data_IF_866069054020
#
_entry.id   IF_866069054020
#
_cell.length_a   1.000
_cell.length_b   1.000
_cell.length_c   1.000
_cell.angle_alpha   90.00
_cell.angle_beta   90.00
_cell.angle_gamma   90.00
#
_symmetry.space_group_name_H-M   'P 1'
#
loop_
_entity.id
_entity.type
_entity.pdbx_description
1 polymer ?
#
# COMPACT_ATOMS: atom_id res chain seq x y z
N UNK A 1 -21.72 -1.68 -0.48
CA UNK A 1 -21.37 -3.40 -0.70
C UNK A 1 -22.35 -4.00 -1.24
N UNK A 2 -22.47 -5.03 -2.01
CA UNK A 2 -23.16 -5.94 -2.03
C UNK A 2 -22.61 -7.46 -2.04
N UNK A 3 -23.35 -8.52 -0.48
CA UNK A 3 -22.84 -9.47 -1.20
C UNK A 3 -20.76 -9.93 -0.31
N UNK A 4 -20.45 -8.35 -0.09
CA UNK A 4 -19.27 -8.47 0.04
C UNK A 4 -18.46 -9.79 0.77
N UNK A 5 -19.20 -10.68 2.09
CA UNK A 5 -19.05 -11.62 2.36
C UNK A 5 -18.96 -12.98 2.10
N UNK A 6 -19.36 -12.98 0.66
CA UNK A 6 -20.40 -14.30 0.54
C UNK A 6 -18.83 -15.03 -0.49
N UNK A 7 -18.58 -16.22 0.22
CA UNK A 7 -17.21 -17.23 -0.17
C UNK A 7 -17.50 -17.34 -1.44
N UNK A 8 -16.72 -17.08 -2.63
CA UNK A 8 -16.87 -17.51 -3.98
C UNK A 8 -15.27 -17.92 -4.60
N UNK A 9 -15.45 -18.89 -5.93
CA UNK A 9 -13.64 -19.26 -6.15
C UNK A 9 -13.38 -17.49 -6.52
N UNK A 10 -12.04 -17.55 -6.49
CA UNK A 10 -11.11 -15.73 -6.84
C UNK A 10 -10.60 -16.07 -7.84
N UNK A 11 -10.19 -17.35 -8.36
CA UNK A 11 -9.67 -17.50 -9.99
C UNK A 11 -8.37 -17.00 -9.89
N UNK A 12 -7.59 -16.62 -10.70
CA UNK A 12 -6.20 -15.47 -10.54
C UNK A 12 -6.33 -14.72 -9.77
N UNK A 13 -7.54 -13.84 -9.38
CA UNK A 13 -7.51 -12.87 -8.10
C UNK A 13 -6.30 -13.34 -6.90
N UNK A 14 -6.40 -14.38 -6.47
CA UNK A 14 -5.56 -15.30 -5.75
C UNK A 14 -4.14 -14.64 -5.93
N UNK A 15 -4.18 -14.26 -7.31
CA UNK A 15 -2.01 -13.80 -7.18
C UNK A 15 -1.99 -12.37 -6.67
N UNK A 16 -2.84 -11.87 -6.19
CA UNK A 16 -2.76 -10.86 -5.54
C UNK A 16 -1.89 -10.86 -3.68
N UNK A 17 -2.37 -12.26 -3.44
CA UNK A 17 -1.46 -13.03 -2.68
C UNK A 17 -0.02 -13.38 -2.54
N UNK A 18 0.06 -14.30 -3.84
CA UNK A 18 1.10 -14.00 -4.43
C UNK A 18 2.21 -13.70 -4.47
N UNK A 19 1.81 -11.86 -5.35
CA UNK A 19 2.87 -11.07 -5.64
C UNK A 19 2.84 -10.49 -3.96
N UNK A 20 1.95 -10.46 -3.12
CA UNK A 20 2.20 -9.82 -1.98
C UNK A 20 3.38 -10.80 -1.18
N UNK A 21 3.28 -11.87 -1.27
CA UNK A 21 4.60 -12.91 -0.24
C UNK A 21 6.30 -12.64 -1.25
N UNK A 22 5.68 -12.42 -2.50
CA UNK A 22 7.15 -12.03 -3.05
C UNK A 22 7.37 -10.88 -3.01
N UNK A 23 6.56 -9.88 -2.65
CA UNK A 23 7.53 -8.34 -2.17
C UNK A 23 7.05 -8.11 -0.55
N UNK A 24 6.84 -9.12 -0.30
CA UNK A 24 7.21 -9.31 1.41
C UNK A 24 8.64 -10.12 1.58
N UNK A 25 9.29 -11.34 0.61
CA UNK A 25 10.32 -12.01 0.49
C UNK A 25 11.81 -10.77 0.29
N UNK A 26 11.02 -10.33 -1.31
CA UNK A 26 12.09 -9.21 -1.19
C UNK A 26 12.82 -7.96 -0.18
N UNK A 27 11.74 -7.33 0.22
CA UNK A 27 11.73 -6.32 1.42
C UNK A 27 12.33 -6.94 2.77
N UNK A 28 12.17 -8.38 3.19
CA UNK A 28 12.93 -9.14 4.36
C UNK A 28 14.19 -9.79 3.69
N UNK A 29 14.86 -9.23 2.59
CA UNK A 29 15.86 -9.51 1.72
C UNK A 29 16.07 -11.09 1.99
N UNK A 30 15.01 -11.62 2.11
CA UNK A 30 15.17 -13.25 1.57
C UNK A 30 15.65 -13.95 0.02
N UNK A 31 15.07 -12.65 -1.05
CA UNK A 31 15.40 -12.57 -2.35
C UNK A 31 15.50 -11.29 -2.60
N UNK A 32 16.25 -11.04 -3.94
CA UNK A 32 16.34 -9.88 -4.42
C UNK A 32 15.21 -9.88 -5.91
N UNK A 33 15.30 -8.92 -6.76
CA UNK A 33 14.57 -8.76 -7.92
C UNK A 33 15.40 -9.15 -9.02
N UNK A 34 17.05 -9.08 -8.89
CA UNK A 34 17.74 -9.72 -10.08
C UNK A 34 18.18 -11.27 -9.45
N UNK A 35 17.69 -11.40 -8.93
CA UNK A 35 17.76 -13.07 -8.59
C UNK A 35 17.18 -14.46 -9.56
N UNK A 36 18.05 -15.32 -9.88
CA UNK A 36 17.45 -16.24 -11.27
C UNK A 36 16.42 -17.43 -10.34
N UNK A 37 15.37 -17.17 -10.86
CA UNK A 37 14.47 -18.15 -10.50
C UNK A 37 14.37 -19.40 -11.15
N UNK A 38 14.64 -20.94 -10.71
CA UNK A 38 14.60 -21.62 -11.70
C UNK A 38 13.51 -22.49 -12.09
N UNK A 39 13.19 -23.13 -13.23
CA UNK A 39 11.53 -23.76 -13.62
C UNK A 39 11.86 -24.91 -13.48
N UNK A 40 11.06 -25.73 -12.55
CA UNK A 40 10.72 -26.78 -11.96
C UNK A 40 10.27 -27.81 -13.64
N UNK A 41 9.98 -28.92 -13.29
CA UNK A 41 8.96 -29.54 -14.47
C UNK A 41 7.55 -29.22 -14.24
N UNK A 42 7.20 -29.25 -12.52
CA UNK A 42 6.01 -29.00 -12.02
C UNK A 42 5.41 -27.75 -12.36
N UNK A 43 6.19 -26.81 -12.23
CA UNK A 43 5.96 -24.98 -12.74
C UNK A 43 5.65 -25.23 -14.25
N UNK A 44 6.84 -25.42 -15.00
CA UNK A 44 6.25 -25.95 -16.27
C UNK A 44 4.90 -26.71 -17.17
N UNK A 45 4.67 -27.16 -16.40
CA UNK A 45 3.51 -28.49 -16.45
C UNK A 45 2.24 -27.94 -16.66
N UNK A 46 2.50 -26.25 -15.53
CA UNK A 46 0.43 -25.62 -15.24
C UNK A 46 0.19 -25.69 -16.63
N UNK A 47 -1.41 -25.24 -16.50
CA UNK A 47 -1.86 -25.47 -17.37
C UNK A 47 -2.63 -23.45 -17.13
N UNK A 48 -3.62 -23.08 -17.96
CA UNK A 48 -4.07 -21.93 -17.86
C UNK A 48 -3.29 -20.89 -18.73
N UNK A 49 -3.79 -19.88 -17.86
CA UNK A 49 -2.45 -18.29 -18.62
C UNK A 49 -1.38 -18.99 -17.88
N UNK A 50 -0.49 -18.79 -19.29
CA UNK A 50 0.64 -19.25 -18.75
C UNK A 50 1.55 -19.18 -19.61
N UNK A 51 2.93 -18.52 -19.33
CA UNK A 51 4.08 -17.67 -20.34
C UNK A 51 5.18 -18.93 -20.97
N UNK A 52 4.58 -19.93 -21.12
CA UNK A 52 5.31 -21.47 -21.46
C UNK A 52 6.61 -21.52 -20.87
N UNK A 53 7.14 -21.09 -19.53
CA UNK A 53 8.45 -21.77 -18.98
C UNK A 53 9.06 -23.09 -19.49
N UNK A 54 10.19 -23.39 -19.71
CA UNK A 54 10.19 -24.49 -20.19
C UNK A 54 11.42 -25.27 -18.56
N UNK A 55 11.30 -26.32 -18.58
CA UNK A 55 11.82 -27.00 -17.24
C UNK A 55 13.30 -26.70 -17.34
N UNK A 56 14.37 -25.90 -16.22
CA UNK A 56 15.74 -25.97 -16.13
C UNK A 56 15.65 -24.73 -16.73
N UNK A 57 15.09 -23.72 -17.44
CA UNK A 57 15.00 -21.97 -17.35
C UNK A 57 15.08 -21.61 -16.34
N UNK A 58 15.43 -20.53 -16.52
CA UNK A 58 15.86 -19.15 -15.00
C UNK A 58 15.21 -18.00 -15.82
N UNK A 59 14.58 -17.17 -14.83
CA UNK A 59 14.13 -16.32 -15.14
C UNK A 59 14.40 -15.01 -13.91
N UNK A 60 14.28 -14.14 -13.94
CA UNK A 60 14.65 -13.24 -12.59
C UNK A 60 13.21 -13.00 -11.90
N UNK A 61 13.72 -13.09 -10.64
CA UNK A 61 11.80 -12.61 -9.72
C UNK A 61 11.33 -11.70 -10.64
N UNK A 62 12.23 -10.22 -10.84
CA UNK A 62 11.35 -8.88 -11.96
C UNK A 62 10.70 -9.24 -13.34
N UNK A 63 11.36 -10.18 -13.56
CA UNK A 63 10.71 -11.26 -14.95
C UNK A 63 9.16 -12.15 -14.10
N UNK A 64 9.59 -12.58 -13.27
CA UNK A 64 8.47 -13.25 -12.92
C UNK A 64 7.42 -12.57 -12.79
N UNK A 65 7.37 -11.55 -11.68
CA UNK A 65 6.36 -10.77 -11.25
C UNK A 65 5.94 -9.72 -12.63
N UNK A 66 6.01 -9.33 -13.33
CA UNK A 66 5.62 -9.55 -14.94
C UNK A 66 5.45 -10.06 -15.14
N UNK A 67 5.47 -11.23 -15.36
CA UNK A 67 4.37 -12.33 -15.91
C UNK A 67 3.39 -13.27 -15.25
N UNK A 68 3.34 -12.61 -13.89
CA UNK A 68 2.31 -12.50 -12.72
C UNK A 68 1.16 -11.78 -13.00
N UNK A 69 1.63 -10.79 -12.77
CA UNK A 69 1.21 -9.08 -12.64
C UNK A 69 0.20 -8.97 -14.57
N UNK A 70 1.07 -9.09 -15.80
CA UNK A 70 0.63 -8.31 -16.82
C UNK A 70 -0.45 -9.46 -17.45
N UNK A 71 0.41 -11.02 -17.74
CA UNK A 71 -0.08 -12.19 -18.43
C UNK A 71 -0.74 -13.63 -17.25
N UNK A 72 -1.05 -12.91 -15.95
CA UNK A 72 -1.53 -13.90 -14.92
C UNK A 72 -1.00 -15.02 -15.18
N UNK A 73 0.24 -15.26 -15.36
CA UNK A 73 0.84 -16.34 -15.37
C UNK A 73 1.24 -17.62 -14.62
N UNK A 74 0.31 -18.65 -14.59
CA UNK A 74 0.44 -19.50 -13.52
C UNK A 74 1.41 -20.54 -13.13
N UNK A 75 2.42 -20.48 -14.48
CA UNK A 75 3.84 -21.02 -14.11
C UNK A 75 4.83 -20.12 -13.88
N UNK A 76 5.07 -19.16 -14.20
CA UNK A 76 5.74 -18.16 -12.94
C UNK A 76 5.28 -18.07 -11.75
N UNK A 77 4.01 -18.66 -10.88
CA UNK A 77 3.23 -18.25 -9.28
C UNK A 77 3.81 -19.49 -9.02
N UNK A 78 4.21 -20.89 -9.83
CA UNK A 78 4.08 -21.91 -8.81
C UNK A 78 6.03 -22.12 -9.12
N UNK A 79 6.31 -21.17 -9.95
CA UNK A 79 7.96 -21.66 -10.24
C UNK A 79 8.31 -20.15 -8.86
N UNK A 80 8.17 -19.21 -8.51
CA UNK A 80 7.94 -18.07 -7.12
C UNK A 80 7.70 -18.81 -5.97
N UNK A 81 6.88 -19.57 -6.30
CA UNK A 81 6.19 -20.22 -4.61
C UNK A 81 7.42 -21.32 -4.66
N UNK A 82 7.43 -22.24 -5.13
CA UNK A 82 8.95 -23.15 -4.73
C UNK A 82 9.97 -22.42 -4.71
N UNK A 83 10.54 -21.43 -5.34
CA UNK A 83 11.81 -20.76 -4.94
C UNK A 83 11.53 -20.06 -3.69
N UNK A 84 10.28 -19.67 -3.48
CA UNK A 84 10.77 -18.81 -1.82
C UNK A 84 10.26 -19.91 -0.63
N UNK A 85 9.69 -20.99 -1.11
CA UNK A 85 9.01 -21.56 -0.24
C UNK A 85 9.54 -23.35 -0.12
N UNK A 86 10.14 -23.17 -1.09
CA UNK A 86 10.92 -24.69 -1.58
C UNK A 86 9.39 -25.63 -1.97
N UNK A 87 8.10 -25.25 -1.64
CA UNK A 87 7.36 -26.42 -2.47
C UNK A 87 5.80 -25.35 -2.71
N UNK A 88 4.96 -25.46 -3.79
CA UNK A 88 3.61 -25.01 -3.54
C UNK A 88 3.25 -24.73 -2.38
N UNK A 89 2.84 -26.27 -1.84
CA UNK A 89 2.36 -26.78 -0.54
C UNK A 89 2.76 -25.43 0.63
N UNK A 90 3.89 -25.44 0.75
CA UNK A 90 4.41 -24.48 1.40
C UNK A 90 4.12 -23.33 1.66
N UNK A 91 4.42 -23.00 0.28
CA UNK A 91 4.08 -21.12 -0.47
C UNK A 91 2.53 -21.11 0.25
N UNK A 92 1.31 -21.59 -0.19
CA UNK A 92 -0.15 -21.75 0.09
C UNK A 92 -0.30 -21.71 2.06
N UNK A 93 0.45 -22.40 2.41
CA UNK A 93 0.44 -22.26 4.46
C UNK A 93 0.93 -20.85 4.51
N UNK A 94 2.08 -20.21 4.21
CA UNK A 94 2.54 -18.57 4.18
C UNK A 94 1.13 -17.64 3.57
N UNK A 95 0.65 -18.16 2.40
CA UNK A 95 -0.70 -17.09 1.93
C UNK A 95 -1.74 -17.30 3.15
N UNK A 96 -1.73 -18.94 4.23
CA UNK A 96 -3.50 -18.47 4.67
C UNK A 96 -2.81 -17.94 5.95
N UNK A 97 -1.09 -18.19 6.62
CA UNK A 97 -1.10 -17.01 7.80
C UNK A 97 -1.18 -16.01 7.25
N UNK A 98 -0.77 -15.24 6.13
CA UNK A 98 -0.29 -13.97 5.45
C UNK A 98 -2.33 -13.46 5.69
N UNK A 99 -2.69 -14.20 4.99
CA UNK A 99 -4.38 -13.89 5.30
C UNK A 99 -4.91 -13.81 6.66
N UNK A 100 -4.69 -14.50 7.48
CA UNK A 100 -5.20 -14.46 9.16
C UNK A 100 -4.65 -13.60 9.44
N UNK A 101 -3.25 -13.09 8.89
CA UNK A 101 -2.71 -11.41 9.77
C UNK A 101 -3.56 -10.56 9.37
N UNK A 102 -4.02 -10.31 7.92
CA UNK A 102 -4.82 -9.17 7.23
C UNK A 102 -5.88 -9.29 7.40
N UNK A 103 -6.68 -10.24 8.63
CA UNK A 103 -7.90 -10.40 8.81
C UNK A 103 -9.17 -10.83 7.63
N UNK A 104 -8.54 -11.74 7.30
CA UNK A 104 -9.16 -12.43 6.24
C UNK A 104 -9.83 -13.82 6.47
N UNK A 105 -10.91 -13.24 7.56
CA UNK A 105 -11.19 -15.03 7.79
C UNK A 105 -12.20 -15.48 7.20
N UNK A 106 -12.61 -14.84 5.90
CA UNK A 106 -13.29 -15.88 4.84
C UNK A 106 -12.86 -16.55 3.77
N UNK A 107 -11.66 -16.29 3.67
CA UNK A 107 -10.61 -16.93 2.95
C UNK A 107 -9.80 -18.43 2.77
N UNK A 108 -9.50 -19.06 2.35
CA UNK A 108 -8.56 -20.32 2.56
C UNK A 108 -8.02 -20.36 0.83
N UNK A 109 -6.89 -20.56 0.62
CA UNK A 109 -5.93 -20.48 -0.58
C UNK A 109 -5.73 -21.99 -0.33
N UNK A 110 -5.90 -22.40 -1.66
CA UNK A 110 -5.59 -24.08 -1.87
C UNK A 110 -4.27 -24.43 -2.82
N UNK A 111 -3.79 -23.30 -3.79
CA UNK A 111 -3.19 -23.61 -4.48
C UNK A 111 -2.49 -21.41 -4.50
N UNK A 112 -1.36 -21.08 -5.47
CA UNK A 112 -0.68 -20.28 -5.59
C UNK A 112 -1.49 -19.46 -6.53
N UNK A 113 -2.53 -19.97 -7.85
CA UNK A 113 -1.86 -19.22 -9.00
C UNK A 113 -3.80 -18.93 -9.07
N UNK A 114 -4.95 -19.47 -8.58
CA UNK A 114 -6.46 -19.40 -8.77
C UNK A 114 -7.18 -20.16 -9.49
N UNK A 115 -6.36 -21.58 -9.93
CA UNK A 115 -6.75 -22.73 -10.29
C UNK A 115 -7.87 -23.06 -9.79
N UNK A 116 -9.22 -23.58 -10.26
CA UNK A 116 -10.19 -24.08 -9.51
C UNK A 116 -9.53 -25.40 -8.60
N UNK A 117 -10.12 -25.25 -7.31
CA UNK A 117 -10.08 -26.64 -6.54
C UNK A 117 -10.66 -26.49 -5.18
N UNK A 118 -11.25 -27.59 -4.52
CA UNK A 118 -12.32 -27.52 -3.75
C UNK A 118 -11.68 -26.68 -2.71
N UNK A 119 -12.39 -26.64 -2.03
CA UNK A 119 -11.64 -25.48 -0.39
C UNK A 119 -11.18 -24.06 -0.95
N UNK A 120 -11.00 -23.81 -2.34
CA UNK A 120 -10.03 -22.13 -2.76
C UNK A 120 -11.11 -21.10 -2.86
N UNK A 121 -11.31 -20.31 -1.94
CA UNK A 121 -12.00 -19.66 -1.36
C UNK A 121 -11.76 -18.27 -1.03
N UNK A 122 -12.53 -17.11 -1.20
CA UNK A 122 -12.51 -16.06 -0.46
C UNK A 122 -13.76 -15.02 -0.87
N UNK A 123 -14.15 -13.53 -0.71
CA UNK A 123 -14.91 -12.88 -0.41
C UNK A 123 -14.19 -11.39 -0.76
N UNK A 124 -15.06 -10.76 -1.06
CA UNK A 124 -15.18 -9.64 -2.34
C UNK A 124 -14.17 -8.36 -1.03
N UNK A 125 -14.64 -8.64 0.46
CA UNK A 125 -14.25 -7.74 1.62
C UNK A 125 -13.07 -8.44 1.41
N UNK A 126 -12.27 -9.53 1.30
CA UNK A 126 -11.04 -9.95 1.97
C UNK A 126 -9.94 -9.74 0.71
N UNK A 127 -10.47 -9.90 -0.67
CA UNK A 127 -9.86 -9.54 -2.06
C UNK A 127 -9.32 -7.90 -1.40
N UNK A 128 -10.23 -7.10 -0.78
CA UNK A 128 -9.98 -5.69 -0.89
C UNK A 128 -8.87 -5.91 -0.01
N UNK A 129 -8.60 -5.93 0.98
CA UNK A 129 -8.01 -6.36 2.66
C UNK A 129 -6.55 -6.64 1.67
N UNK A 130 -6.44 -7.71 1.19
CA UNK A 130 -4.91 -7.65 0.40
C UNK A 130 -4.93 -6.61 -0.65
N UNK A 131 -5.82 -6.15 -1.21
CA UNK A 131 -5.37 -5.04 -2.28
C UNK A 131 -5.02 -4.18 -1.69
N UNK A 132 -5.10 -3.79 -0.43
CA UNK A 132 -5.10 -2.47 0.30
C UNK A 132 -3.90 -2.46 0.79
N UNK A 133 -3.48 -3.83 0.94
CA UNK A 133 -1.52 -4.11 1.61
C UNK A 133 -1.30 -4.18 0.42
N UNK A 134 -1.16 -4.47 -0.43
CA UNK A 134 -0.32 -4.84 -1.40
C UNK A 134 -0.22 -3.58 -1.98
N UNK A 135 -1.20 -2.69 -2.56
CA UNK A 135 -0.68 -1.12 -2.95
C UNK A 135 -0.50 -0.21 -2.02
N UNK A 136 -0.50 -0.38 -0.81
CA UNK A 136 -0.28 0.77 0.80
C UNK A 136 1.36 0.22 1.25
N UNK A 137 1.65 -0.80 1.33
CA UNK A 137 3.20 -1.26 1.12
C UNK A 137 3.87 -1.29 0.23
N UNK A 138 3.85 -2.03 -1.02
CA UNK A 138 4.63 -1.77 -2.03
C UNK A 138 3.91 -0.90 -3.25
N UNK A 139 3.62 -0.13 -3.06
CA UNK A 139 3.56 1.13 -4.49
C UNK A 139 3.97 0.55 -5.55
N UNK A 140 5.22 0.28 -5.88
CA UNK A 140 6.16 -0.34 -7.12
C UNK A 140 4.96 -1.82 -7.96
N UNK A 141 4.10 -2.16 -7.25
CA UNK A 141 2.88 -2.81 -7.93
C UNK A 141 2.59 -2.18 -9.07
N UNK A 142 2.50 -0.54 -8.75
CA UNK A 142 1.45 -0.45 -9.97
C UNK A 142 2.13 -0.05 -10.76
N UNK A 143 3.61 -0.55 -10.73
CA UNK A 143 4.55 -0.24 -12.28
C UNK A 143 4.15 -1.20 -13.43
N UNK A 144 4.33 -2.79 -12.52
CA UNK A 144 4.01 -3.87 -13.20
C UNK A 144 2.21 -4.12 -13.31
N UNK A 145 1.35 -3.37 -12.64
CA UNK A 145 0.10 -4.16 -12.94
C UNK A 145 -0.56 -2.77 -14.10
N UNK A 146 0.07 -1.43 -14.34
CA UNK A 146 -0.01 -0.53 -15.14
C UNK A 146 0.27 -0.69 -16.64
N UNK A 147 1.45 -1.56 -16.84
CA UNK A 147 2.22 -2.30 -18.12
C UNK A 147 1.32 -2.95 -18.46
N UNK A 148 1.05 -2.29 -20.33
CA UNK A 148 -0.07 -2.81 -20.71
C UNK A 148 0.55 -4.23 -22.07
N UNK A 149 2.09 -3.92 -22.50
CA UNK A 149 2.44 -5.05 -23.40
C UNK A 149 4.09 -4.74 -22.86
N UNK A 150 4.64 -5.83 -22.54
CA UNK A 150 6.16 -5.93 -22.49
C UNK A 150 6.54 -7.61 -23.26
N UNK A 151 7.69 -7.66 -24.05
CA UNK A 151 8.64 -8.89 -24.19
C UNK A 151 9.38 -9.24 -23.19
N UNK A 152 9.61 -10.60 -22.96
CA UNK A 152 10.23 -11.40 -22.11
C UNK A 152 10.84 -12.24 -22.77
N UNK A 153 12.09 -12.89 -22.76
CA UNK A 153 13.18 -13.42 -23.32
C UNK A 153 13.07 -14.81 -22.30
N UNK A 154 13.08 -15.64 -23.51
CA UNK A 154 13.35 -17.36 -22.76
C UNK A 154 15.03 -17.63 -23.29
N UNK A 155 15.48 -18.09 -22.51
CA UNK A 155 16.75 -18.72 -22.74
C UNK A 155 16.94 -20.07 -22.04
N UNK A 156 16.09 -20.35 -23.62
CA UNK A 156 16.43 -22.51 -23.24
C UNK A 156 17.58 -23.40 -23.71
N UNK A 157 17.37 -24.44 -23.63
CA UNK A 157 18.61 -25.56 -24.07
C UNK A 157 18.03 -25.55 -25.98
N UNK A 158 16.63 -25.09 -26.58
CA UNK A 158 16.48 -24.75 -27.63
C UNK A 158 17.24 -24.01 -28.44
N UNK A 159 17.17 -22.87 -27.98
CA UNK A 159 17.84 -21.60 -27.98
C UNK A 159 17.12 -19.93 -27.31
N UNK A 160 17.17 -19.10 -27.73
CA UNK A 160 16.33 -17.85 -27.66
C UNK A 160 15.65 -17.43 -27.96
N UNK A 161 14.29 -17.06 -27.52
CA UNK A 161 13.17 -16.32 -28.04
C UNK A 161 12.08 -15.58 -27.19
N UNK A 162 11.77 -14.30 -28.12
CA UNK A 162 10.69 -13.36 -27.86
C UNK A 162 9.25 -13.83 -27.43
N UNK A 163 8.48 -13.20 -26.25
CA UNK A 163 7.29 -13.95 -25.50
C UNK A 163 6.59 -12.32 -25.25
N UNK A 164 5.63 -12.07 -26.06
CA UNK A 164 4.51 -10.99 -25.45
C UNK A 164 3.80 -11.13 -24.58
N UNK A 165 4.05 -10.12 -23.37
CA UNK A 165 3.42 -10.09 -21.98
C UNK A 165 2.19 -9.14 -22.54
N UNK A 166 0.76 -9.22 -22.41
CA UNK A 166 -0.23 -8.45 -22.48
C UNK A 166 -1.28 -8.33 -21.46
N UNK A 167 -1.44 -6.98 -21.03
CA UNK A 167 -2.12 -7.27 -19.65
C UNK A 167 -3.82 -7.84 -19.62
N UNK A 168 -3.95 -8.42 -19.09
CA UNK A 168 -5.59 -9.11 -18.87
C UNK A 168 -6.70 -7.87 -18.27
N UNK A 169 -6.14 -6.70 -17.79
CA UNK A 169 -6.90 -5.54 -16.98
C UNK A 169 -7.18 -4.82 -18.13
N UNK A 170 -8.05 -4.88 -19.11
CA UNK A 170 -8.32 -3.67 -19.62
C UNK A 170 -8.69 -2.17 -19.03
N UNK A 171 -8.96 -2.06 -17.98
CA UNK A 171 -9.32 -1.19 -17.46
C UNK A 171 -7.53 0.09 -17.69
N UNK A 172 -6.46 -1.13 -17.25
CA UNK A 172 -5.07 -0.17 -17.78
C UNK A 172 -5.04 1.26 -18.91
N UNK A 173 -6.04 0.55 -20.21
CA UNK A 173 -6.23 1.39 -21.09
C UNK A 173 -7.80 2.14 -21.49
N UNK A 174 -8.57 1.85 -20.16
CA UNK A 174 -9.85 1.92 -20.57
C UNK A 174 -10.82 3.18 -19.66
N UNK A 175 -9.81 3.23 -18.74
CA UNK A 175 -10.12 4.26 -17.48
C UNK A 175 -9.09 4.94 -17.01
N UNK A 176 -9.54 6.24 -17.30
CA UNK A 176 -8.58 7.70 -17.04
C UNK A 176 -7.62 7.37 -15.76
N UNK A 177 -8.24 6.74 -14.57
CA UNK A 177 -7.71 6.65 -13.39
C UNK A 177 -7.58 5.43 -12.59
N UNK A 178 -7.11 4.40 -13.85
CA UNK A 178 -6.68 3.01 -13.05
C UNK A 178 -5.16 3.36 -12.90
N UNK A 179 -5.23 2.27 -11.52
CA UNK A 179 -3.84 1.99 -10.96
C UNK A 179 -3.46 0.59 -10.87
N UNK A 180 -4.00 -0.19 -11.42
CA UNK A 180 -4.30 -1.32 -11.48
C UNK A 180 -5.63 -2.39 -11.43
N UNK A 181 -5.52 -3.79 -10.74
CA UNK A 181 -4.36 -4.70 -9.80
C UNK A 181 -5.08 -5.64 -10.78
N UNK A 182 -5.69 -6.22 -10.62
CA UNK A 182 -5.50 -8.08 -11.14
C UNK A 182 -6.94 -8.37 -11.68
N UNK A 183 -7.15 -9.24 -12.47
CA UNK A 183 -8.18 -9.61 -12.99
C UNK A 183 -8.02 -11.65 -12.71
N UNK A 184 -9.31 -12.02 -12.81
CA UNK A 184 -9.09 -13.55 -12.63
C UNK A 184 -10.58 -13.82 -13.86
N UNK A 185 -10.61 -15.30 -14.19
CA UNK A 185 -11.77 -15.76 -14.46
C UNK A 185 -11.56 -17.37 -14.89
N UNK A 186 -12.56 -18.21 -14.31
CA UNK A 186 -12.93 -19.90 -14.34
C UNK A 186 -13.71 -20.30 -14.97
N UNK A 187 -13.89 -21.59 -15.26
CA UNK A 187 -15.41 -22.02 -15.21
C UNK A 187 -16.27 -21.68 -14.41
N UNK A 188 -15.88 -21.92 -13.08
CA UNK A 188 -16.33 -21.43 -11.25
C UNK A 188 -16.49 -20.43 -10.53
N UNK A 189 -15.31 -19.53 -11.06
CA UNK A 189 -15.29 -18.33 -10.39
C UNK A 189 -15.86 -17.35 -11.66
N UNK A 190 -16.46 -17.41 -12.76
CA UNK A 190 -16.90 -16.48 -13.68
C UNK A 190 -16.05 -15.35 -13.57
N UNK A 191 -15.74 -14.37 -13.75
CA UNK A 191 -15.48 -13.40 -13.89
C UNK A 191 -14.95 -12.37 -13.03
N UNK A 192 -13.82 -12.17 -12.35
CA UNK A 192 -13.38 -11.77 -11.14
C UNK A 192 -12.23 -10.44 -11.61
N UNK A 193 -12.44 -9.16 -11.07
CA UNK A 193 -11.07 -8.14 -10.94
C UNK A 193 -11.52 -7.75 -9.21
N UNK A 194 -9.88 -7.19 -8.69
CA UNK A 194 -9.53 -6.09 -7.79
C UNK A 194 -9.09 -5.01 -8.75
N UNK A 195 -10.15 -4.12 -8.90
CA UNK A 195 -9.53 -2.90 -9.62
C UNK A 195 -8.96 -1.72 -8.59
N UNK A 196 -8.14 -1.25 -9.00
CA UNK A 196 -7.47 -0.19 -8.32
C UNK A 196 -7.45 1.37 -9.31
N UNK A 197 -7.87 2.40 -8.45
CA UNK A 197 -7.47 3.76 -9.10
C UNK A 197 -7.71 5.22 -8.73
N UNK A 198 -6.65 5.92 -9.20
CA UNK A 198 -6.51 7.47 -8.13
C UNK A 198 -6.70 8.16 -8.65
N UNK A 199 -7.19 9.33 -8.36
CA UNK A 199 -7.89 10.71 -8.49
C UNK A 199 -7.18 11.53 -7.31
N UNK A 200 -7.06 12.59 -7.93
CA UNK A 200 -6.18 13.70 -7.29
C UNK A 200 -5.40 12.75 -5.76
N UNK A 201 -5.45 13.03 -4.32
CA UNK A 201 -4.96 12.48 -3.52
C UNK A 201 -5.72 11.39 -2.98
N UNK A 202 -7.13 10.65 -3.71
CA UNK A 202 -7.85 9.40 -3.50
C UNK A 202 -7.67 7.86 -4.23
N UNK A 203 -6.95 6.91 -3.34
CA UNK A 203 -6.89 5.61 -4.13
C UNK A 203 -8.22 4.80 -3.83
N UNK A 204 -9.11 4.62 -4.50
CA UNK A 204 -9.75 3.78 -4.32
C UNK A 204 -9.93 1.96 -4.81
N UNK A 205 -10.22 1.15 -4.14
CA UNK A 205 -10.41 -0.45 -4.79
C UNK A 205 -11.66 -0.99 -4.59
N UNK A 206 -11.68 -1.32 -6.04
CA UNK A 206 -13.12 -1.85 -6.76
C UNK A 206 -12.87 -3.60 -6.45
N UNK A 207 -13.78 -4.47 -5.66
CA UNK A 207 -13.77 -5.32 -6.22
C UNK A 207 -14.95 -6.27 -6.58
N UNK A 208 -14.83 -6.79 -7.45
CA UNK A 208 -16.36 -7.77 -8.61
C UNK A 208 -15.88 -8.92 -8.24
N UNK A 209 -16.73 -9.91 -7.81
CA UNK A 209 -16.38 -11.16 -8.40
C UNK A 209 -17.77 -12.16 -8.77
N UNK A 210 -17.78 -12.92 -9.27
CA UNK A 210 -18.86 -13.39 -10.03
C UNK A 210 -19.57 -13.14 -11.27
N UNK A 211 -18.72 -12.03 -11.94
CA UNK A 211 -19.88 -11.16 -12.88
C UNK A 211 -19.86 -12.47 -14.18
N UNK A 212 -21.20 -11.89 -14.97
CA UNK A 212 -21.10 -12.77 -15.83
C UNK A 212 -20.69 -12.55 -17.11
N UNK A 213 -20.41 -11.63 -17.63
CA UNK A 213 -19.32 -11.55 -18.57
C UNK A 213 -17.93 -10.40 -18.25
N UNK A 214 -16.75 -10.77 -19.13
CA UNK A 214 -15.78 -9.83 -18.92
C UNK A 214 -15.67 -8.39 -19.01
N UNK A 215 -17.19 -8.11 -19.72
CA UNK A 215 -17.65 -6.40 -20.27
C UNK A 215 -18.10 -5.88 -18.63
N UNK A 216 -19.26 -6.80 -18.26
CA UNK A 216 -19.87 -6.33 -17.10
C UNK A 216 -18.76 -6.09 -15.87
N UNK A 217 -17.95 -7.12 -15.23
CA UNK A 217 -16.90 -6.85 -14.18
C UNK A 217 -15.73 -6.01 -14.55
N UNK A 218 -15.74 -5.04 -15.46
CA UNK A 218 -15.13 -3.72 -16.05
C UNK A 218 -16.02 -2.78 -15.31
N UNK A 219 -17.27 -2.64 -16.02
CA UNK A 219 -17.91 -1.64 -16.13
C UNK A 219 -18.39 -1.64 -14.51
N UNK A 220 -18.83 -2.67 -14.13
CA UNK A 220 -19.26 -2.59 -12.77
C UNK A 220 -18.10 -2.14 -11.49
N UNK A 221 -17.32 -2.05 -11.98
CA UNK A 221 -15.84 -1.85 -11.17
C UNK A 221 -15.54 -0.37 -11.22
N UNK A 222 -16.08 0.49 -13.17
CA UNK A 222 -15.87 1.67 -13.42
C UNK A 222 -16.89 2.54 -11.93
N UNK A 223 -17.86 1.89 -12.69
CA UNK A 223 -19.19 2.24 -11.54
C UNK A 223 -19.22 2.81 -10.46
N UNK A 224 -18.44 1.91 -9.67
CA UNK A 224 -17.96 1.60 -8.31
C UNK A 224 -17.14 2.58 -7.94
N UNK A 225 -15.77 2.42 -8.81
CA UNK A 225 -15.11 3.75 -8.74
C UNK A 225 -15.68 5.40 -8.92
N UNK A 226 -16.03 5.33 -9.61
CA UNK A 226 -16.89 6.70 -10.38
C UNK A 226 -17.95 7.19 -9.30
N UNK A 227 -18.56 6.20 -8.47
CA UNK A 227 -19.48 6.50 -7.34
C UNK A 227 -18.42 6.95 -5.65
N UNK A 228 -17.38 6.39 -5.95
CA UNK A 228 -16.40 6.40 -4.82
C UNK A 228 -15.71 7.94 -5.10
N UNK A 229 -15.11 7.94 -5.73
CA UNK A 229 -14.68 9.55 -6.23
C UNK A 229 -15.50 10.66 -6.11
N UNK A 230 -17.22 10.74 -6.18
CA UNK A 230 -17.96 11.33 -6.40
C UNK A 230 -18.65 11.63 -5.16
N UNK A 231 -18.16 10.78 -3.75
CA UNK A 231 -18.38 11.02 -3.08
C UNK A 231 -17.27 11.33 -1.62
N UNK A 232 -15.97 10.65 -2.24
CA UNK A 232 -14.93 11.16 -1.07
C UNK A 232 -14.61 12.87 -0.92
N UNK A 233 -14.26 13.30 -0.16
CA UNK A 233 -13.96 14.47 -0.27
C UNK A 233 -12.15 14.66 0.29
N UNK A 234 -11.58 14.92 0.39
CA UNK A 234 -9.95 15.21 0.93
C UNK A 234 -9.89 16.54 1.67
N UNK A 235 -9.61 17.09 2.62
CA UNK A 235 -9.44 18.11 3.52
C UNK A 235 -7.37 17.68 3.66
N UNK A 236 -6.74 19.02 3.24
CA UNK A 236 -5.38 18.93 3.42
C UNK A 236 -5.11 20.26 4.12
N UNK A 237 -4.72 20.15 5.01
CA UNK A 237 -3.69 21.36 6.10
C UNK A 237 -2.93 21.91 5.44
N UNK A 238 -2.95 22.81 4.15
CA UNK A 238 -1.87 23.76 3.49
C UNK A 238 -1.04 24.90 4.03
N UNK A 239 -2.14 25.75 5.45
CA UNK A 239 -2.24 26.66 6.40
C UNK A 239 -0.88 26.65 7.19
N UNK A 240 -0.11 27.41 7.20
CA UNK A 240 1.30 27.72 8.12
C UNK A 240 0.66 27.57 9.15
N UNK A 241 1.58 26.92 10.12
CA UNK A 241 1.16 27.35 11.27
C UNK A 241 1.40 28.68 11.89
N UNK A 242 0.27 29.04 12.97
CA UNK A 242 0.41 30.46 13.63
C UNK A 242 1.21 30.71 14.84
N UNK A 243 1.74 29.44 15.63
CA UNK A 243 3.10 29.53 16.77
C UNK A 243 4.01 29.03 15.69
N UNK A 244 4.83 29.68 16.06
CA UNK A 244 6.09 29.62 16.25
C UNK A 244 7.19 29.41 16.96
N UNK A 245 7.51 29.41 18.14
CA UNK A 245 8.03 29.22 19.35
C UNK A 245 7.30 28.73 20.17
N UNK A 246 7.71 28.11 20.97
CA UNK A 246 7.50 27.26 22.26
C UNK A 246 8.95 27.68 23.25
N UNK A 247 8.20 27.82 24.66
CA UNK A 247 9.25 27.72 25.81
C UNK A 247 9.41 27.06 26.06
N UNK A 248 10.91 26.59 26.10
CA UNK A 248 11.63 25.79 27.13
C UNK A 248 12.02 26.00 28.24
N UNK A 249 12.15 25.35 29.25
CA UNK A 249 12.67 25.78 31.00
C UNK A 249 13.67 25.03 30.88
N UNK A 250 14.84 25.51 31.48
CA UNK A 250 16.25 25.20 31.92
C UNK A 250 17.01 24.69 30.72
N UNK A 251 16.76 25.95 29.51
CA UNK A 251 17.66 25.31 28.26
C UNK A 251 18.54 26.63 28.58
N UNK A 252 19.78 26.35 27.56
CA UNK A 252 20.54 27.95 27.01
C UNK A 252 19.51 28.68 26.66
N UNK A 253 18.66 28.65 25.64
CA UNK A 253 17.93 29.18 25.27
C UNK A 253 15.80 28.99 25.93
N UNK A 254 15.43 30.35 25.96
CA UNK A 254 14.24 29.99 26.36
C UNK A 254 13.53 29.68 25.58
N UNK A 255 13.06 30.15 24.18
CA UNK A 255 12.89 29.89 23.11
C UNK A 255 12.66 28.34 21.99
N UNK A 256 12.31 28.11 21.12
CA UNK A 256 12.66 27.10 20.70
C UNK A 256 11.14 27.06 19.56
N UNK A 257 12.22 27.12 18.02
CA UNK A 257 11.56 26.98 17.24
C UNK A 257 10.93 25.83 16.56
N UNK A 258 9.28 26.01 16.32
CA UNK A 258 8.63 24.51 16.04
C UNK A 258 8.14 24.52 14.89
N UNK A 259 7.59 23.81 14.41
CA UNK A 259 7.03 23.33 12.77
C UNK A 259 6.16 21.90 13.60
N UNK A 260 5.37 22.31 12.01
CA UNK A 260 4.63 20.99 11.96
C UNK A 260 5.55 19.29 11.66
N UNK A 261 5.38 18.81 12.07
CA UNK A 261 5.49 17.06 12.24
C UNK A 261 5.65 16.99 10.54
N UNK A 262 4.00 15.96 10.47
CA UNK A 262 3.73 15.60 9.66
C UNK A 262 2.11 16.51 9.30
N UNK A 263 2.08 16.47 7.40
CA UNK A 263 0.86 16.88 7.34
C UNK A 263 -0.30 16.48 7.31
N UNK A 264 -1.22 16.91 8.00
CA UNK A 264 -2.77 16.48 8.64
C UNK A 264 -3.86 16.14 6.82
N UNK A 265 -4.30 15.23 6.44
CA UNK A 265 -5.35 14.83 5.75
C UNK A 265 -5.93 14.38 6.23
N UNK A 266 -7.54 14.49 6.10
CA UNK A 266 -8.80 13.71 6.41
C UNK A 266 -9.27 13.11 5.37
N UNK A 267 -9.90 12.11 5.16
CA UNK A 267 -10.93 11.81 4.10
C UNK A 267 -12.32 11.55 4.45
N UNK A 268 -13.15 12.28 3.90
CA UNK A 268 -14.91 12.35 4.05
C UNK A 268 -15.36 11.78 2.62
N UNK A 269 -16.15 10.80 3.49
CA UNK A 269 -17.05 9.72 2.60
C UNK A 269 -18.30 10.18 3.05
N UNK A 270 -18.77 10.72 3.88
CA UNK A 270 -20.24 11.40 4.19
C UNK A 270 -20.58 12.82 3.76
N UNK A 271 -20.25 13.09 2.93
CA UNK A 271 -20.66 14.84 2.15
C UNK A 271 -20.77 15.81 3.35
N UNK A 272 -19.14 15.65 4.54
CA UNK A 272 -19.74 17.04 5.25
C UNK A 272 -18.91 18.20 4.66
N UNK A 273 -19.31 19.30 5.43
CA UNK A 273 -18.55 20.07 4.85
C UNK A 273 -17.22 20.73 5.05
N UNK A 274 -16.26 20.44 4.50
CA UNK A 274 -14.85 20.37 5.03
C UNK A 274 -14.08 21.75 5.74
N UNK A 275 -15.05 23.26 4.94
CA UNK A 275 -14.76 24.38 5.02
C UNK A 275 -15.01 24.60 6.73
N UNK A 276 -16.05 23.53 7.58
CA UNK A 276 -16.01 23.54 9.32
C UNK A 276 -14.68 22.98 9.66
N UNK A 277 -13.70 22.04 8.98
CA UNK A 277 -12.34 22.12 9.77
C UNK A 277 -12.19 22.97 10.76
N UNK A 278 -11.82 23.34 11.44
CA UNK A 278 -11.02 23.63 12.79
C UNK A 278 -9.84 23.54 13.18
N UNK A 279 -8.67 24.40 13.42
CA UNK A 279 -7.66 23.48 13.90
C UNK A 279 -6.97 24.45 15.32
N UNK A 280 -6.70 23.78 16.23
CA UNK A 280 -6.20 24.10 17.50
C UNK A 280 -4.72 24.11 17.66
N UNK A 281 -3.99 24.99 17.90
CA UNK A 281 -2.26 24.20 18.14
C UNK A 281 -2.69 24.54 19.56
N UNK A 282 -1.43 23.47 20.22
CA UNK A 282 -1.64 23.22 21.84
C UNK A 282 -0.03 22.96 22.53
N UNK A 283 0.33 24.04 22.59
CA UNK A 283 2.21 23.99 23.03
C UNK A 283 2.10 23.20 24.38
N UNK A 284 2.89 22.15 24.54
CA UNK A 284 2.64 21.76 25.84
C UNK A 284 3.19 22.76 26.48
N UNK A 285 2.47 22.61 28.02
CA UNK A 285 3.04 23.64 29.10
C UNK A 285 4.42 23.56 29.92
N UNK A 286 4.47 22.21 29.86
CA UNK A 286 5.84 22.39 30.19
C UNK A 286 7.14 21.45 29.48
N UNK A 287 7.90 22.40 28.42
CA UNK A 287 9.12 21.92 27.42
C UNK A 287 10.47 21.89 28.35
N UNK A 288 11.02 20.97 29.03
CA UNK A 288 12.11 21.10 29.93
C UNK A 288 13.24 20.21 28.62
N UNK A 289 14.56 21.54 29.07
CA UNK A 289 15.65 21.00 28.40
C UNK A 289 16.55 19.98 28.86
N UNK A 290 17.28 19.25 28.41
CA UNK A 290 17.65 19.46 26.62
C UNK A 290 16.22 18.65 26.05
N UNK A 291 15.92 19.79 25.02
CA UNK A 291 15.30 19.28 23.87
C UNK A 291 16.16 19.40 22.44
N UNK A 292 15.95 17.72 21.84
CA UNK A 292 16.39 17.61 20.60
C UNK A 292 15.67 18.02 19.11
N UNK A 293 16.27 18.55 18.19
CA UNK A 293 14.86 18.38 16.74
C UNK A 293 14.84 17.03 16.67
N UNK A 294 13.25 17.79 16.65
CA UNK A 294 12.27 16.69 16.00
C UNK A 294 11.43 16.22 17.58
N UNK A 295 11.71 16.74 18.74
CA UNK A 295 11.43 15.91 19.74
C UNK A 295 9.88 16.91 19.48
N UNK A 296 8.56 16.10 20.19
CA UNK A 296 7.69 16.71 20.21
C UNK A 296 6.85 17.26 21.25
N UNK A 297 7.05 18.41 20.58
CA UNK A 297 6.76 19.68 22.17
C UNK A 297 5.20 20.71 22.05
N UNK A 298 4.46 20.06 21.03
CA UNK A 298 2.80 19.83 21.34
C UNK A 298 2.17 19.75 19.96
N UNK A 299 1.03 19.82 19.85
CA UNK A 299 0.05 18.74 18.55
C UNK A 299 -0.83 20.27 17.83
N UNK A 300 -1.39 19.64 16.87
CA UNK A 300 -2.25 20.49 16.10
C UNK A 300 -3.36 19.21 16.43
N UNK A 301 -4.49 20.34 17.17
CA UNK A 301 -6.00 19.12 17.46
C UNK A 301 -7.03 19.77 15.53
N UNK A 302 -7.49 19.04 14.98
CA UNK A 302 -8.38 19.04 13.67
C UNK A 302 -9.76 18.73 14.65
N UNK A 303 -11.08 19.33 14.62
CA UNK A 303 -12.19 19.00 14.88
C UNK A 303 -12.93 19.48 13.33
N UNK A 304 -14.22 18.66 13.29
CA UNK A 304 -15.21 18.74 12.44
C UNK A 304 -16.43 18.62 13.08
N UNK A 305 -17.45 19.62 12.83
CA UNK A 305 -18.76 19.72 13.84
C UNK A 305 -18.39 19.50 15.33
N UNK A 306 -17.55 19.76 16.22
CA UNK A 306 -16.78 19.49 17.62
C UNK A 306 -15.94 18.37 17.62
N UNK A 307 -16.18 17.62 16.63
CA UNK A 307 -15.85 16.24 17.03
C UNK A 307 -14.57 16.58 16.42
N UNK A 308 -13.55 15.60 17.22
CA UNK A 308 -11.75 15.55 16.80
C UNK A 308 -12.04 14.44 15.63
N UNK A 309 -10.99 14.70 14.37
CA UNK A 309 -11.07 13.97 13.58
C UNK A 309 -9.34 13.41 13.25
N UNK A 310 -8.93 14.11 14.43
CA UNK A 310 -7.64 13.85 13.96
C UNK A 310 -6.32 14.95 14.36
N UNK A 311 -5.40 14.82 14.48
CA UNK A 311 -3.81 15.22 14.81
C UNK A 311 -2.59 15.54 14.25
N UNK A 312 -1.79 16.65 14.14
CA UNK A 312 -0.32 16.24 13.79
C UNK A 312 0.42 16.88 14.67
N UNK A 313 1.73 15.96 15.13
CA UNK A 313 2.59 16.75 16.01
C UNK A 313 3.16 18.15 15.70
N UNK A 314 3.07 19.06 16.97
CA UNK A 314 4.10 20.34 16.61
C UNK A 314 5.62 20.10 17.14
N UNK A 315 6.39 19.99 16.79
CA UNK A 315 8.07 19.52 16.44
C UNK A 315 8.97 20.45 16.71
N UNK A 316 9.99 20.52 17.09
CA UNK A 316 11.28 21.37 17.44
C UNK A 316 11.63 21.56 16.17
N UNK A 317 12.23 22.25 15.57
CA UNK A 317 13.15 22.50 14.63
C UNK A 317 14.34 22.32 14.70
N UNK A 318 15.11 22.69 15.78
CA UNK A 318 16.16 22.65 16.41
C UNK A 318 16.53 21.98 17.99
N UNK A 319 17.42 21.76 18.09
CA UNK A 319 18.13 21.26 19.75
C UNK A 319 18.14 22.47 20.53
N UNK A 320 17.72 22.61 21.94
CA UNK A 320 18.07 23.69 22.65
C UNK A 320 18.91 22.47 23.85
N UNK A 321 20.00 23.03 24.53
CA UNK A 321 20.45 22.15 25.46
C UNK A 321 20.33 22.68 26.97
N UNK A 322 20.98 21.94 27.68
CA UNK A 322 19.85 22.07 29.27
C UNK A 322 21.38 23.09 29.75
N UNK A 323 20.88 24.61 30.43
CA UNK A 323 21.57 25.60 30.80
C UNK A 323 22.34 24.72 31.82
N UNK A 324 23.91 25.33 32.21
CA UNK A 324 24.35 24.45 33.18
C UNK A 324 24.90 26.14 33.78
N UNK A 325 25.56 26.19 35.31
CA UNK A 325 25.69 27.01 36.03
C UNK A 325 26.49 28.64 35.23
N UNK A 326 27.57 28.69 34.77
CA UNK A 326 27.70 29.56 33.50
C UNK A 326 26.80 30.31 33.20
N UNK A 327 25.28 29.19 32.22
CA UNK A 327 24.61 29.94 31.44
C UNK A 327 23.62 30.75 32.74
N UNK A 328 23.41 30.12 33.75
CA UNK A 328 22.51 31.27 34.52
C UNK A 328 22.84 32.33 35.31
N UNK A 329 24.15 32.14 35.21
CA UNK A 329 25.18 33.75 35.61
C UNK A 329 25.36 34.57 34.51
N UNK A 330 24.94 34.41 33.37
CA UNK A 330 25.40 35.33 32.35
C UNK A 330 23.52 35.63 32.15
N UNK A 331 22.84 35.07 32.63
CA UNK A 331 20.94 35.14 32.11
C UNK A 331 20.72 36.17 33.18
N UNK A 332 21.38 35.85 34.49
CA UNK A 332 21.09 36.91 35.51
C UNK A 332 21.69 38.12 35.50
N UNK A 333 23.32 38.16 35.53
CA UNK A 333 23.58 39.39 34.59
C UNK A 333 23.22 40.44 33.64
N UNK A 334 22.63 39.44 32.41
CA UNK A 334 21.97 40.19 31.74
C UNK A 334 20.75 40.76 31.96
N UNK A 335 20.28 40.49 32.85
CA UNK A 335 18.75 40.78 33.73
C UNK A 335 19.10 41.79 34.38
N UNK A 336 20.35 41.77 34.83
CA UNK A 336 20.69 43.28 36.32
C UNK A 336 21.09 44.21 35.33
N UNK A 337 21.62 43.88 34.41
CA UNK A 337 22.27 45.40 33.34
C UNK A 337 21.40 45.77 32.09
N UNK A 338 20.41 45.32 32.10
CA UNK A 338 19.78 45.96 30.94
C UNK A 338 18.66 46.64 31.46
N UNK A 339 18.35 46.51 32.64
CA UNK A 339 17.20 46.82 34.01
C UNK A 339 15.99 46.59 33.27
N UNK A 340 14.70 46.05 33.75
CA UNK A 340 13.83 45.99 33.10
C UNK A 340 12.95 47.13 33.05
N UNK A 341 12.51 48.15 31.89
CA UNK A 341 12.02 48.67 31.55
C UNK A 341 10.41 48.03 31.90
N UNK A 342 10.16 48.34 32.53
CA UNK A 342 7.95 48.10 33.07
C UNK A 342 7.40 48.71 31.47
#
# INVERSE_FOLDING_TARGET
EQDADTKRPPASVTKIMTMLLIFDAVESKKISLEDKVPVSEFAASMGGSQVFLETGETQTVDTMLKCISIASANDACVAMAEYISGSEEAFVQEMNKRAKALGMHNTNFVNCNGLDAQGHVTTARDIALMSRELITKYPQIHEYAMTWMENITHETKKGTSEFGLTNTNKLVRQYEYATGLKTGSTGEAKFCVSATGKKDDVELIAVVMAADTSKERFADAVKMMNYGFGKCQVYSDEKPMKTKYAVVKNGVEENIEVERGEKFTYLDVKGKDMKKIKKIEKINKKILAPVRKGDVVGSIVYTLDGNEIGRSDIIAKRGVQKAGFSDYLIKVSAKFLIGEKN
#
